data_IF_181992914309
#
_entry.id   IF_181992914309
#
_cell.length_a   1.000
_cell.length_b   1.000
_cell.length_c   1.000
_cell.angle_alpha   90.00
_cell.angle_beta   90.00
_cell.angle_gamma   90.00
#
_symmetry.space_group_name_H-M   'P 1'
#
loop_
_entity.id
_entity.type
_entity.pdbx_description
1 polymer ?
#
# COMPACT_ATOMS: atom_id res chain seq x y z
N UNK A 1 -5.48 3.59 18.71
CA UNK A 1 -5.33 4.50 17.67
C UNK A 1 -4.75 4.32 16.24
N UNK A 2 -5.48 4.84 14.54
CA UNK A 2 -4.14 5.00 13.75
C UNK A 2 -3.89 6.22 13.10
N UNK A 3 -2.77 6.26 12.38
CA UNK A 3 -2.35 7.52 11.68
C UNK A 3 -2.58 7.47 10.23
N UNK A 4 -3.16 8.23 9.79
CA UNK A 4 -2.96 8.65 8.17
C UNK A 4 -1.68 8.43 7.62
N UNK A 5 -1.27 7.73 6.77
CA UNK A 5 0.32 7.78 6.06
C UNK A 5 -0.08 7.30 4.93
N UNK A 6 0.88 7.74 3.69
CA UNK A 6 1.37 7.89 2.52
C UNK A 6 2.31 6.94 1.92
N UNK A 7 2.38 5.74 1.76
CA UNK A 7 3.37 4.86 0.85
C UNK A 7 3.54 4.84 -0.20
N UNK A 8 4.25 3.74 -0.72
CA UNK A 8 4.32 3.98 -2.31
C UNK A 8 5.72 2.57 -2.67
N UNK A 9 5.77 2.31 -3.23
CA UNK A 9 6.85 1.85 -4.21
C UNK A 9 6.78 0.58 -4.81
N UNK A 10 7.15 -0.67 -4.41
CA UNK A 10 7.14 -1.94 -6.02
C UNK A 10 6.29 -2.77 -5.31
N UNK A 11 4.99 -3.77 -5.60
CA UNK A 11 4.24 -4.60 -5.18
C UNK A 11 5.00 -5.99 -5.42
N UNK A 12 5.52 -6.65 -4.16
CA UNK A 12 6.31 -7.77 -3.60
C UNK A 12 5.46 -9.25 -4.02
N UNK A 13 3.79 -8.81 -3.16
CA UNK A 13 2.77 -10.05 -2.94
C UNK A 13 1.80 -9.55 -3.58
N UNK A 14 1.08 -10.16 -3.81
CA UNK A 14 -0.70 -10.23 -3.70
C UNK A 14 -1.33 -11.04 -3.38
N UNK A 15 -2.35 -10.93 -2.40
CA UNK A 15 -2.96 -12.35 -1.93
C UNK A 15 -4.19 -11.95 -1.42
N UNK A 16 -5.29 -11.91 -3.14
CA UNK A 16 -6.37 -11.34 -3.00
C UNK A 16 -7.59 -12.39 -2.15
N UNK A 17 -7.90 -13.33 -2.09
CA UNK A 17 -8.34 -14.30 -1.03
C UNK A 17 -8.21 -13.76 0.86
N UNK A 18 -6.83 -13.50 0.82
CA UNK A 18 -7.02 -12.73 2.36
C UNK A 18 -6.49 -10.83 2.21
N UNK A 19 -7.13 -10.93 1.28
CA UNK A 19 -7.41 -9.15 0.83
C UNK A 19 -6.43 -8.46 1.42
N UNK A 20 -4.72 -8.78 1.17
CA UNK A 20 -3.63 -7.71 1.17
C UNK A 20 -2.75 -8.04 0.04
N UNK A 21 -1.88 -6.96 -0.31
CA UNK A 21 -0.76 -7.28 -0.63
C UNK A 21 0.47 -6.36 -0.18
N UNK A 22 1.58 -6.69 -0.65
CA UNK A 22 2.75 -6.20 -0.14
C UNK A 22 3.67 -5.21 -0.89
N UNK A 23 4.04 -3.99 -0.39
CA UNK A 23 4.93 -2.60 -1.53
C UNK A 23 5.74 -2.42 -0.41
N UNK A 24 7.11 -2.75 -1.10
CA UNK A 24 8.29 -1.99 -0.96
C UNK A 24 8.64 -0.67 -1.59
N UNK A 25 9.46 0.07 -1.00
CA UNK A 25 10.04 0.92 -1.21
C UNK A 25 11.49 0.82 -1.07
N UNK A 26 12.53 -0.25 -0.97
CA UNK A 26 13.12 -0.40 -0.95
C UNK A 26 14.26 -0.64 0.69
N UNK A 27 13.43 0.23 1.56
CA UNK A 27 13.65 -0.09 3.27
C UNK A 27 12.76 -1.20 3.87
N UNK A 28 11.70 -2.09 3.12
CA UNK A 28 11.51 -3.01 3.54
C UNK A 28 9.99 -3.66 3.33
N UNK A 29 9.14 -4.47 3.43
CA UNK A 29 8.06 -4.55 2.95
C UNK A 29 7.09 -3.96 4.03
N UNK A 30 6.13 -2.91 3.26
CA UNK A 30 4.79 -2.96 3.99
C UNK A 30 3.60 -3.28 3.64
N UNK A 31 3.02 -4.01 4.63
CA UNK A 31 1.52 -5.14 4.85
C UNK A 31 0.41 -3.50 4.01
N UNK A 32 -0.51 -3.75 3.22
CA UNK A 32 -1.43 -3.15 2.33
C UNK A 32 -2.62 -4.34 2.74
N UNK A 33 -3.73 -3.81 3.73
CA UNK A 33 -4.83 -4.35 3.61
C UNK A 33 -6.19 -3.74 2.84
N UNK A 34 -7.03 -4.68 2.25
CA UNK A 34 -8.15 -3.78 1.72
C UNK A 34 -9.22 -4.47 2.24
N UNK A 35 -9.93 -3.76 2.71
CA UNK A 35 -11.02 -4.48 2.84
C UNK A 35 -12.52 -4.44 2.15
N UNK A 36 -12.59 -5.58 1.44
CA UNK A 36 -13.82 -6.41 0.86
C UNK A 36 -14.74 -5.70 0.05
N UNK A 37 -15.41 -4.42 1.07
CA UNK A 37 -16.41 -4.23 1.02
C UNK A 37 -16.01 -2.66 0.00
N UNK A 38 -14.67 -2.57 0.14
CA UNK A 38 -14.39 -1.23 -0.68
C UNK A 38 -14.56 -0.93 -2.22
N UNK A 39 -14.48 -2.06 -2.72
CA UNK A 39 -14.57 -2.22 -4.23
C UNK A 39 -12.89 -1.83 -5.13
N UNK A 40 -12.05 -1.88 -4.22
CA UNK A 40 -11.08 -2.19 -5.08
C UNK A 40 -10.59 -3.56 -5.86
N UNK A 41 -10.65 -3.13 -6.95
CA UNK A 41 -10.55 -3.95 -7.76
C UNK A 41 -8.56 -4.91 -7.69
N UNK A 42 -8.41 -5.79 -6.97
CA UNK A 42 -6.99 -6.15 -6.86
C UNK A 42 -6.45 -7.18 -7.61
N UNK A 43 -7.30 -7.76 -8.27
CA UNK A 43 -6.86 -8.30 -9.38
C UNK A 43 -6.07 -7.60 -10.69
N UNK A 44 -6.26 -6.24 -10.92
CA UNK A 44 -5.76 -5.63 -11.34
C UNK A 44 -4.07 -5.51 -11.09
N UNK A 45 -3.61 -5.59 -9.68
CA UNK A 45 -2.73 -5.44 -9.04
C UNK A 45 -1.67 -6.85 -9.35
N UNK A 46 -0.34 -6.13 -9.60
CA UNK A 46 0.73 -7.42 -9.95
C UNK A 46 1.81 -7.21 -9.22
N UNK A 47 2.73 -8.10 -8.76
CA UNK A 47 4.28 -7.61 -8.69
C UNK A 47 5.00 -7.35 -9.72
N UNK A 48 5.69 -6.32 -9.32
CA UNK A 48 6.62 -5.73 -10.02
C UNK A 48 6.00 -4.34 -10.32
N UNK A 49 4.85 -3.94 -10.55
CA UNK A 49 4.23 -3.08 -10.67
C UNK A 49 4.13 -1.76 -9.47
N UNK A 50 4.25 -0.59 -9.69
CA UNK A 50 4.71 0.68 -8.78
C UNK A 50 3.23 1.23 -8.31
N UNK A 51 3.15 1.70 -7.55
CA UNK A 51 1.89 1.80 -7.04
C UNK A 51 2.39 2.88 -5.55
N UNK A 52 1.42 3.86 -5.46
CA UNK A 52 1.22 4.95 -4.04
C UNK A 52 0.14 4.29 -3.18
N UNK A 53 -0.01 4.55 -1.39
CA UNK A 53 -1.34 4.04 -1.36
C UNK A 53 -1.50 5.12 0.17
N UNK A 54 -2.42 5.59 0.08
CA UNK A 54 -2.98 6.35 1.02
C UNK A 54 -3.77 5.60 2.21
N UNK A 55 -3.52 5.76 3.41
CA UNK A 55 -4.22 4.94 4.19
C UNK A 55 -4.35 4.94 6.09
N UNK A 56 -4.97 4.40 6.68
CA UNK A 56 -4.21 4.25 8.44
C UNK A 56 -3.61 3.38 8.56
N UNK A 57 -2.41 3.32 9.13
CA UNK A 57 -1.41 2.81 10.01
C UNK A 57 -1.81 2.24 11.12
N UNK A 58 -1.87 1.23 11.59
CA UNK A 58 -2.50 0.08 12.44
C UNK A 58 -2.56 -1.26 12.74
N UNK A 59 -2.73 -1.48 13.81
CA UNK A 59 -2.24 -3.39 13.96
C UNK A 59 -3.05 -4.50 14.28
N UNK A 60 -3.29 -5.32 13.34
CA UNK A 60 -4.06 -6.14 13.06
C UNK A 60 -3.69 -7.57 13.87
N UNK A 61 -4.00 -8.39 13.78
CA UNK A 61 -3.68 -10.44 14.38
C UNK A 61 -2.37 -10.37 13.31
N UNK A 62 -2.17 -10.00 12.13
CA UNK A 62 -1.13 -10.31 11.19
C UNK A 62 0.28 -9.44 11.49
N UNK A 63 0.06 -8.33 12.55
CA UNK A 63 1.05 -7.26 12.63
C UNK A 63 0.88 -6.00 12.57
N UNK A 64 1.61 -5.18 12.03
CA UNK A 64 1.44 -3.96 11.36
C UNK A 64 1.46 -4.30 9.71
N UNK A 65 0.51 -2.95 9.56
CA UNK A 65 -0.30 -3.40 8.11
C UNK A 65 -0.90 -1.42 8.07
N UNK A 66 -1.29 -1.02 6.64
CA UNK A 66 -1.50 0.28 6.44
C UNK A 66 -3.19 -0.18 6.01
N UNK A 67 -4.58 0.32 6.27
CA UNK A 67 -5.83 0.16 5.75
C UNK A 67 -6.03 0.36 5.03
N UNK A 68 -6.58 0.31 3.84
CA UNK A 68 -6.77 1.53 2.50
C UNK A 68 -8.83 2.05 3.09
N UNK A 69 -8.54 2.73 2.81
CA UNK A 69 -9.98 4.19 3.46
C UNK A 69 -10.82 3.76 1.73
N UNK A 70 -10.20 4.26 0.77
CA UNK A 70 -11.43 4.20 -0.46
C UNK A 70 -10.67 3.73 -1.56
N UNK A 71 -11.15 3.37 -2.92
CA UNK A 71 -10.93 3.07 -3.76
C UNK A 71 -9.27 3.77 -4.41
N UNK A 72 -10.29 5.23 -4.34
CA UNK A 72 -9.27 6.16 -4.76
C UNK A 72 -7.24 6.52 -4.27
N UNK A 73 -7.82 5.63 -2.91
CA UNK A 73 -6.11 5.46 -2.25
C UNK A 73 -5.09 4.73 -3.03
N UNK A 74 -5.77 4.17 -3.61
CA UNK A 74 -4.87 2.97 -4.56
C UNK A 74 -4.32 3.18 -5.65
N UNK A 75 -3.30 3.78 -5.79
CA UNK A 75 -3.18 4.86 -7.20
C UNK A 75 -1.64 4.25 -8.01
N UNK A 76 -2.07 3.94 -9.47
CA UNK A 76 -0.91 3.31 -10.08
C UNK A 76 0.38 4.63 -10.39
N UNK A 77 1.69 4.00 -10.13
CA UNK A 77 2.97 4.85 -10.83
C UNK A 77 3.38 5.33 -8.88
N UNK A 78 4.92 5.52 -8.61
CA UNK A 78 5.98 5.78 -7.78
C UNK A 78 5.97 6.57 -7.25
N UNK A 79 6.13 8.20 -7.86
CA UNK A 79 6.62 8.91 -7.50
C UNK A 79 7.29 8.86 -5.98
N UNK A 80 8.86 8.59 -5.96
CA UNK A 80 9.25 8.53 -5.22
C UNK A 80 9.37 10.23 -5.11
N UNK A 81 9.39 10.90 -3.67
CA UNK A 81 9.23 12.48 -3.64
C UNK A 81 10.63 12.53 -3.41
N UNK A 82 10.98 13.11 -4.70
CA UNK A 82 12.69 13.98 -5.17
C UNK A 82 13.11 14.36 -4.26
N UNK A 83 14.09 13.26 -3.25
CA UNK A 83 15.16 14.17 -2.39
C UNK A 83 15.46 15.49 -2.83
N UNK A 84 14.58 16.42 -1.86
CA UNK A 84 15.45 18.27 -2.36
C UNK A 84 16.54 17.87 -1.68
N UNK A 85 17.80 18.29 -2.82
CA UNK A 85 18.47 18.46 -2.45
C UNK A 85 18.62 19.78 -2.16
N UNK A 86 18.79 20.12 -0.32
CA UNK A 86 19.46 20.90 -0.45
C UNK A 86 20.47 20.92 -0.54
N UNK A 87 20.91 22.14 -1.60
CA UNK A 87 21.92 22.97 -1.41
C UNK A 87 22.25 24.10 -1.08
#
# INVERSE_FOLDING_TARGET
TGTLVRTGGTITEVNEPASYFLIDDGSGPARIHVDGYLGVDMSRLKAGDQYTITGIASVGAAGARVRVRFPEDVVAGYNTPSKKIAV
#
